data_IF_724657310216
#
_entry.id   IF_724657310216
#
_cell.length_a   1.000
_cell.length_b   1.000
_cell.length_c   1.000
_cell.angle_alpha   90.00
_cell.angle_beta   90.00
_cell.angle_gamma   90.00
#
_symmetry.space_group_name_H-M   'P 1'
#
loop_
_entity.id
_entity.type
_entity.pdbx_description
1 polymer ?
#
# COMPACT_ATOMS: atom_id res chain seq x y z
N UNK A 1 15.04 29.03 6.65
CA UNK A 1 14.25 29.09 7.54
C UNK A 1 12.97 30.27 7.02
N UNK A 2 11.81 29.72 6.67
CA UNK A 2 10.85 30.87 6.04
C UNK A 2 9.55 30.39 6.88
N UNK A 3 9.20 30.97 8.25
CA UNK A 3 8.52 30.78 8.76
C UNK A 3 7.00 31.49 7.82
N UNK A 4 6.10 30.88 7.64
CA UNK A 4 4.89 31.16 7.91
C UNK A 4 3.93 31.74 8.63
N UNK A 5 3.69 33.46 8.55
CA UNK A 5 3.12 34.00 9.42
C UNK A 5 1.55 33.59 9.97
N UNK A 6 1.40 33.09 11.71
CA UNK A 6 0.27 32.62 11.79
C UNK A 6 -0.69 34.10 11.48
N UNK A 7 -1.64 33.60 10.29
CA UNK A 7 -2.73 34.35 9.64
C UNK A 7 -3.94 34.02 10.39
N UNK A 8 -4.53 34.36 11.32
CA UNK A 8 -5.56 34.02 11.79
C UNK A 8 -6.44 33.53 11.29
N UNK A 9 -7.23 32.46 12.08
CA UNK A 9 -8.10 31.38 11.81
C UNK A 9 -9.21 31.83 11.24
N UNK A 10 -9.30 31.14 10.06
CA UNK A 10 -10.85 31.58 9.11
C UNK A 10 -11.88 30.78 9.34
N UNK A 11 -13.19 30.88 10.20
CA UNK A 11 -13.97 30.28 10.49
C UNK A 11 -14.00 29.12 9.44
N UNK A 12 -13.92 27.74 9.78
CA UNK A 12 -14.39 26.94 9.40
C UNK A 12 -13.75 26.37 8.61
N UNK A 13 -11.65 26.57 8.92
CA UNK A 13 -10.31 26.15 8.22
C UNK A 13 -9.95 25.09 9.28
N UNK A 14 -9.64 23.89 8.78
CA UNK A 14 -8.87 22.58 9.85
C UNK A 14 -7.72 22.24 8.62
N UNK A 15 -6.65 22.73 9.52
CA UNK A 15 -5.02 22.31 9.19
C UNK A 15 -4.46 20.96 9.88
N UNK A 16 -4.64 20.04 8.92
CA UNK A 16 -3.99 18.77 9.19
C UNK A 16 -2.95 18.12 8.69
N UNK A 17 -2.12 17.60 9.53
CA UNK A 17 -0.78 16.80 9.03
C UNK A 17 -0.88 15.84 7.54
N UNK A 18 -0.32 15.45 6.50
CA UNK A 18 -0.48 14.58 5.71
C UNK A 18 -1.13 13.27 6.69
N UNK A 19 -2.07 12.81 5.97
CA UNK A 19 -2.51 11.49 6.65
C UNK A 19 -1.60 10.38 6.41
N UNK A 20 -2.03 8.73 7.35
CA UNK A 20 -1.79 7.90 6.60
C UNK A 20 -3.02 7.11 6.16
N UNK A 21 -3.20 6.34 4.88
CA UNK A 21 -3.98 5.35 4.40
C UNK A 21 -3.77 4.04 4.38
N UNK A 22 -4.51 3.50 5.58
CA UNK A 22 -3.83 1.83 5.69
C UNK A 22 -4.55 0.79 5.06
N UNK A 23 -5.37 1.27 3.80
CA UNK A 23 -5.90 0.40 3.01
C UNK A 23 -5.99 0.55 1.48
N UNK A 24 -5.33 0.73 0.98
CA UNK A 24 -5.00 1.49 -0.43
C UNK A 24 -4.60 0.27 -1.47
N UNK A 25 -5.22 0.01 -2.63
CA UNK A 25 -5.62 -0.62 -3.74
C UNK A 25 -4.61 0.24 -4.76
N UNK A 26 -3.37 0.33 -5.60
CA UNK A 26 -2.80 1.43 -6.32
C UNK A 26 -3.11 0.23 -7.68
N UNK A 27 -3.19 -1.11 -8.33
CA UNK A 27 -3.07 -1.61 -9.22
C UNK A 27 -2.55 -1.91 -10.34
N UNK A 28 -2.36 -2.07 -11.38
CA UNK A 28 -0.84 -1.98 -12.05
C UNK A 28 -1.52 -1.51 -13.48
N UNK A 29 -0.20 -1.09 -14.23
CA UNK A 29 -0.14 -0.60 -15.56
C UNK A 29 -1.04 1.01 -15.68
N UNK A 30 -1.79 1.19 -16.54
CA UNK A 30 -2.07 2.60 -16.74
C UNK A 30 -2.74 2.89 -15.10
N UNK A 31 -3.85 1.93 -14.76
CA UNK A 31 -4.29 2.08 -13.62
C UNK A 31 -3.73 2.46 -12.54
N UNK A 32 -2.29 2.42 -12.23
CA UNK A 32 -1.47 2.29 -11.38
C UNK A 32 -1.04 3.99 -11.19
N UNK A 33 -0.71 4.23 -12.70
CA UNK A 33 -0.19 6.07 -13.25
C UNK A 33 -1.42 6.60 -12.52
N UNK A 34 -2.26 6.41 -13.32
CA UNK A 34 -3.83 7.23 -13.06
C UNK A 34 -3.95 7.44 -11.35
N UNK A 35 -4.22 6.49 -10.49
CA UNK A 35 -3.99 6.67 -9.63
C UNK A 35 -3.14 7.15 -8.19
N UNK A 36 -2.16 6.46 -8.40
CA UNK A 36 -0.95 7.06 -7.45
C UNK A 36 -0.45 8.47 -7.08
N UNK A 37 -1.25 8.92 -8.40
CA UNK A 37 -0.68 10.13 -8.09
C UNK A 37 -2.19 11.52 -6.80
N UNK A 38 -2.88 10.45 -6.92
CA UNK A 38 -4.25 10.48 -5.80
C UNK A 38 -4.00 10.63 -4.47
N UNK A 39 -3.09 9.85 -3.83
CA UNK A 39 -2.79 9.72 -2.72
C UNK A 39 -2.27 10.82 -1.88
N UNK A 40 -1.20 11.73 -2.80
CA UNK A 40 -1.23 12.93 -1.66
C UNK A 40 -1.90 14.30 -2.42
N UNK A 41 -2.84 14.28 -3.59
CA UNK A 41 -4.10 15.04 -3.71
C UNK A 41 -4.98 15.00 -2.59
N UNK A 42 -5.10 13.61 -2.33
CA UNK A 42 -5.83 13.23 -1.17
C UNK A 42 -5.78 13.41 0.30
N UNK A 43 -4.39 13.84 0.61
CA UNK A 43 -3.79 14.54 1.71
C UNK A 43 -3.50 13.09 2.51
N UNK A 44 -2.96 12.41 1.83
CA UNK A 44 -1.87 11.34 2.47
C UNK A 44 -0.54 11.15 1.72
N UNK A 45 0.40 10.96 2.79
CA UNK A 45 1.93 10.48 2.03
C UNK A 45 2.17 9.40 2.91
N UNK A 46 1.27 8.48 2.92
CA UNK A 46 2.01 7.16 3.84
C UNK A 46 0.76 5.96 3.37
N UNK A 47 1.00 5.21 2.62
CA UNK A 47 -0.29 4.22 2.34
C UNK A 47 0.16 2.62 2.73
N UNK A 48 -0.82 1.90 3.01
CA UNK A 48 -0.53 0.00 3.30
C UNK A 48 -1.30 -0.15 2.10
N UNK A 49 0.14 -0.83 1.29
CA UNK A 49 -0.71 -1.25 -0.34
C UNK A 49 -1.01 -2.67 -0.23
N UNK A 50 -2.38 -3.06 -1.27
CA UNK A 50 -2.82 -4.40 -0.76
C UNK A 50 -2.28 -5.09 -1.98
N UNK A 51 -2.10 -6.59 -1.60
CA UNK A 51 -1.05 -7.07 -2.86
C UNK A 51 -2.23 -8.27 -3.50
N UNK A 52 -3.18 -7.96 -3.59
CA UNK A 52 -4.71 -8.57 -4.74
C UNK A 52 -4.21 -8.19 -6.28
N UNK A 53 -2.87 -7.80 -6.43
CA UNK A 53 -2.51 -7.56 -7.90
C UNK A 53 -2.84 -8.98 -8.79
N UNK A 54 -2.41 -8.69 -10.36
CA UNK A 54 -2.47 -9.78 -10.67
C UNK A 54 -1.19 -10.23 -11.64
N UNK A 55 -0.25 -11.25 -11.08
CA UNK A 55 -0.95 -11.99 -10.23
C UNK A 55 -0.59 -11.42 -8.98
N UNK A 56 -1.29 -12.16 -7.55
CA UNK A 56 -0.83 -11.42 -6.31
C UNK A 56 0.49 -11.95 -5.85
N UNK A 57 0.86 -10.48 -4.92
CA UNK A 57 1.85 -10.82 -4.43
C UNK A 57 2.07 -11.37 -3.28
N UNK A 58 3.05 -12.44 -3.35
CA UNK A 58 3.19 -13.50 -2.40
C UNK A 58 4.79 -13.97 -1.35
N UNK A 59 5.51 -13.26 -2.24
CA UNK A 59 7.28 -12.46 -1.68
C UNK A 59 7.60 -11.58 -1.46
N UNK A 60 8.26 -11.42 -0.82
CA UNK A 60 9.42 -10.19 -0.29
C UNK A 60 9.68 -9.32 -1.39
N UNK A 61 10.07 -10.46 -2.53
CA UNK A 61 11.41 -9.75 -3.64
C UNK A 61 9.81 -9.32 -4.83
N UNK A 62 8.49 -9.78 -4.82
CA UNK A 62 7.41 -9.04 -5.57
C UNK A 62 6.67 -7.89 -4.87
N UNK A 63 7.44 -7.98 -3.92
CA UNK A 63 6.70 -6.75 -2.93
C UNK A 63 7.28 -5.69 -3.37
N UNK A 64 8.96 -5.75 -3.08
CA UNK A 64 9.99 -4.89 -3.50
C UNK A 64 10.21 -4.23 -4.85
N UNK A 65 9.69 -5.36 -5.90
CA UNK A 65 9.48 -4.78 -6.89
C UNK A 65 8.25 -4.09 -7.84
N UNK A 66 7.56 -4.27 -6.81
CA UNK A 66 6.09 -3.72 -7.10
C UNK A 66 6.29 -1.81 -6.37
N UNK A 67 7.03 -1.97 -5.02
CA UNK A 67 7.34 -1.15 -4.42
C UNK A 67 8.07 0.13 -5.08
N UNK A 68 8.95 -0.39 -6.21
CA UNK A 68 9.62 0.49 -6.73
C UNK A 68 9.29 1.20 -7.79
N UNK A 69 7.85 0.43 -8.72
CA UNK A 69 6.75 0.81 -10.03
C UNK A 69 6.38 1.98 -9.17
N UNK A 70 5.96 1.77 -7.65
CA UNK A 70 5.27 2.72 -7.01
C UNK A 70 5.99 4.21 -7.19
N UNK A 71 7.06 3.90 -6.58
CA UNK A 71 7.93 4.95 -6.51
C UNK A 71 7.93 5.94 -7.44
N UNK A 72 8.51 4.96 -9.05
CA UNK A 72 8.69 5.60 -10.14
C UNK A 72 7.29 6.18 -10.49
N UNK A 73 6.10 6.22 -9.76
CA UNK A 73 4.92 7.61 -10.03
C UNK A 73 5.09 8.54 -9.04
N UNK A 74 5.51 8.56 -7.79
CA UNK A 74 5.33 9.50 -6.81
C UNK A 74 5.96 8.70 -5.40
N UNK A 75 7.48 9.56 -5.74
CA UNK A 75 8.87 9.18 -4.96
C UNK A 75 8.23 9.75 -3.10
N UNK A 76 7.50 10.65 -3.01
CA UNK A 76 6.72 11.68 -1.82
C UNK A 76 5.94 10.78 -1.00
N UNK A 77 5.42 9.27 -2.12
CA UNK A 77 4.75 8.54 -0.76
C UNK A 77 5.91 7.87 -0.14
N UNK A 78 5.55 7.01 1.14
CA UNK A 78 5.57 6.13 1.95
C UNK A 78 4.93 5.12 1.86
N UNK A 79 5.34 3.84 0.58
CA UNK A 79 4.47 2.69 0.87
C UNK A 79 5.06 1.44 1.54
N UNK A 80 4.50 1.16 2.19
CA UNK A 80 4.61 -0.30 3.39
C UNK A 80 3.67 -1.43 2.35
N UNK A 81 4.41 -2.11 1.82
CA UNK A 81 4.27 -3.46 1.49
C UNK A 81 3.34 -4.23 2.29
N UNK A 82 2.36 -5.09 2.01
CA UNK A 82 2.07 -6.28 2.39
C UNK A 82 2.07 -7.72 1.50
N UNK A 83 1.70 -8.82 2.04
CA UNK A 83 1.53 -10.26 0.99
C UNK A 83 0.41 -10.52 1.17
N UNK A 84 -0.07 -11.55 0.01
CA UNK A 84 -1.06 -11.97 0.13
C UNK A 84 -1.11 -13.69 0.87
N UNK A 85 -1.90 -13.73 1.62
CA UNK A 85 -2.09 -14.79 2.41
C UNK A 85 -2.12 -16.16 1.32
N UNK A 86 -1.20 -16.96 1.54
CA UNK A 86 -1.98 -17.90 0.37
C UNK A 86 -0.18 -18.95 0.62
N UNK A 87 -1.26 -20.23 0.09
CA UNK A 87 0.58 -21.56 0.61
C UNK A 87 1.52 -20.96 0.18
N UNK A 88 1.67 -20.76 -0.44
CA UNK A 88 3.01 -19.91 -1.32
C UNK A 88 4.40 -18.84 -0.26
N UNK A 89 3.28 -18.26 0.92
CA UNK A 89 3.95 -17.29 1.48
C UNK A 89 5.08 -18.10 2.84
N UNK A 90 6.14 -17.52 2.58
CA UNK A 90 7.39 -18.14 3.57
C UNK A 90 7.76 -17.25 4.18
N UNK A 91 7.78 -18.11 6.02
CA UNK A 91 8.06 -17.87 6.87
C UNK A 91 9.78 -17.12 6.82
N UNK A 92 10.54 -17.94 6.32
CA UNK A 92 12.17 -17.85 5.96
C UNK A 92 12.16 -16.67 5.48
N UNK A 93 10.95 -16.51 4.49
CA UNK A 93 11.45 -15.07 3.23
C UNK A 93 11.18 -13.54 4.03
N UNK A 94 9.83 -14.09 4.81
CA UNK A 94 9.63 -12.66 5.59
C UNK A 94 10.44 -12.51 6.84
N UNK A 95 11.20 -13.54 7.62
CA UNK A 95 12.35 -13.27 8.56
C UNK A 95 13.50 -12.76 7.86
N UNK A 96 14.00 -13.06 6.90
CA UNK A 96 14.98 -12.44 6.11
C UNK A 96 15.40 -10.95 5.77
N UNK A 97 13.65 -10.60 4.84
CA UNK A 97 13.40 -10.06 3.81
C UNK A 97 12.33 -8.73 4.00
N UNK A 98 11.60 -8.95 4.47
CA UNK A 98 10.34 -7.83 5.35
C UNK A 98 11.01 -6.62 5.47
N UNK A 99 11.76 -6.62 5.89
CA UNK A 99 12.31 -4.90 6.72
C UNK A 99 12.84 -4.36 5.24
N UNK A 100 14.02 -5.35 4.52
CA UNK A 100 14.39 -4.56 2.82
C UNK A 100 13.13 -4.37 1.78
N UNK A 101 11.92 -5.31 1.86
CA UNK A 101 10.96 -4.98 1.16
C UNK A 101 10.07 -4.04 1.48
N UNK A 102 10.06 -3.02 2.63
CA UNK A 102 8.68 -2.51 3.18
C UNK A 102 7.65 -3.29 3.52
N UNK A 103 7.48 -4.92 3.80
CA UNK A 103 6.63 -5.88 4.33
C UNK A 103 5.85 -5.23 5.66
N UNK A 104 5.16 -5.24 5.92
CA UNK A 104 4.42 -4.82 7.09
C UNK A 104 3.27 -5.45 7.78
N UNK A 105 2.92 -5.83 6.94
CA UNK A 105 1.75 -7.20 7.17
C UNK A 105 1.85 -8.35 6.15
N UNK A 106 0.82 -8.92 6.44
CA UNK A 106 0.53 -10.52 5.26
C UNK A 106 -1.32 -9.94 5.43
N UNK A 107 -1.78 -10.05 4.09
CA UNK A 107 -3.23 -9.74 4.03
C UNK A 107 -3.89 -11.17 4.19
N UNK A 108 -5.45 -11.89 4.61
CA UNK A 108 -5.99 -12.56 4.23
C UNK A 108 -7.07 -12.13 3.43
N UNK A 109 -7.52 -12.91 2.20
CA UNK A 109 -8.18 -12.78 1.54
C UNK A 109 -9.44 -14.09 1.87
N UNK A 110 -10.90 -14.13 2.26
CA UNK A 110 -11.58 -15.51 1.85
C UNK A 110 -11.45 -15.63 0.46
N UNK A 111 -11.40 -16.89 0.31
CA UNK A 111 -11.28 -17.46 -1.33
C UNK A 111 -12.98 -16.99 -1.94
N UNK A 112 -12.90 -16.41 -3.25
CA UNK A 112 -13.73 -16.23 -3.81
C UNK A 112 -14.79 -14.77 -3.24
N UNK A 113 -14.47 -14.66 -2.61
CA UNK A 113 -15.28 -13.22 -1.68
C UNK A 113 -15.05 -11.76 -1.98
N UNK A 114 -13.48 -11.59 -2.86
CA UNK A 114 -13.68 -10.08 -3.48
C UNK A 114 -12.96 -10.04 -4.56
N UNK A 115 -12.58 -9.29 -5.00
CA UNK A 115 -11.68 -9.05 -6.45
C UNK A 115 -10.71 -9.91 -6.07
N UNK A 116 -10.20 -10.21 -7.23
CA UNK A 116 -8.73 -10.89 -7.15
C UNK A 116 -8.73 -12.45 -6.07
N UNK A 117 -9.95 -12.26 -5.34
CA UNK A 117 -9.45 -13.39 -4.44
C UNK A 117 -9.57 -15.29 -4.66
N UNK A 118 -9.63 -15.51 -5.61
CA UNK A 118 -9.82 -16.99 -6.00
C UNK A 118 -8.46 -17.60 -5.58
N UNK A 119 -7.26 -17.13 -5.55
CA UNK A 119 -6.27 -17.94 -4.59
C UNK A 119 -6.43 -17.74 -3.01
N UNK A 120 -7.15 -17.39 -2.65
CA UNK A 120 -7.76 -16.67 -0.91
C UNK A 120 -7.75 -18.06 -0.67
N UNK A 121 -7.66 -18.00 0.68
CA UNK A 121 -7.37 -19.02 1.99
C UNK A 121 -9.05 -19.36 1.97
N UNK A 122 -9.05 -21.08 1.90
CA UNK A 122 -10.71 -21.44 2.49
C UNK A 122 -10.78 -21.51 3.87
N UNK A 123 -11.55 -20.76 3.92
CA UNK A 123 -12.28 -20.42 5.67
C UNK A 123 -13.40 -21.32 5.85
N UNK A 124 -12.98 -23.14 6.41
CA UNK A 124 -13.83 -23.97 6.80
C UNK A 124 -14.23 -23.57 8.36
N UNK A 125 -15.42 -23.17 8.73
CA UNK A 125 -16.14 -23.45 9.64
C UNK A 125 -16.13 -24.90 10.36
#
# INVERSE_FOLDING_TARGET
MASLPCGSACPGRLVLPMGDDMHTHLRQGKLMEAVTPLIRRGGCNRVVVMPNTIPPIVTCGQALAYREKLLQQDSKVDYLMTLYLSPEVDCKDILENAKKSHVVGVKLYPRGVTTNSDSGVEVSY
#
